data_IF_764742607752
#
_entry.id   IF_764742607752
#
_cell.length_a   1.000
_cell.length_b   1.000
_cell.length_c   1.000
_cell.angle_alpha   90.00
_cell.angle_beta   90.00
_cell.angle_gamma   90.00
#
_symmetry.space_group_name_H-M   'P 1'
#
loop_
_entity.id
_entity.type
_entity.pdbx_description
1 polymer ?
#
# COMPACT_ATOMS: atom_id res chain seq x y z
N UNK A 1 2.80 -4.49 -15.64
CA UNK A 1 1.90 -3.62 -14.94
C UNK A 1 0.76 -4.14 -14.17
N UNK A 2 1.17 -4.20 -12.66
CA UNK A 2 -0.40 -5.27 -11.46
C UNK A 2 -0.72 -3.87 -10.96
N UNK A 3 -2.24 -3.38 -10.98
CA UNK A 3 -2.56 -2.77 -10.50
C UNK A 3 -3.78 -2.90 -9.57
N UNK A 4 -4.03 -2.34 -8.33
CA UNK A 4 -4.93 -3.26 -7.26
C UNK A 4 -5.95 -1.54 -6.60
N UNK A 5 -6.86 -1.97 -6.27
CA UNK A 5 -7.56 -0.82 -5.53
C UNK A 5 -7.95 -1.43 -3.90
N UNK A 6 -7.15 0.14 -3.48
CA UNK A 6 -6.92 0.03 -1.95
C UNK A 6 -7.55 1.31 -1.62
N UNK A 7 -8.03 1.41 -0.26
CA UNK A 7 -8.62 2.36 0.27
C UNK A 7 -8.04 3.33 0.98
N UNK A 8 -8.04 4.72 0.85
CA UNK A 8 -6.77 5.74 1.47
C UNK A 8 -7.45 5.77 2.80
N UNK A 9 -7.04 6.70 3.45
CA UNK A 9 -7.23 6.76 5.43
C UNK A 9 -8.28 7.56 5.10
N UNK A 10 -9.03 8.18 4.25
CA UNK A 10 -10.25 8.70 4.17
C UNK A 10 -11.41 7.89 3.59
N UNK A 11 -11.04 6.49 2.90
CA UNK A 11 -11.67 5.56 2.75
C UNK A 11 -12.31 5.70 1.61
N UNK A 12 -11.60 6.54 0.03
CA UNK A 12 -12.07 6.39 -0.93
C UNK A 12 -10.89 5.19 -1.55
N UNK A 13 -12.10 4.94 -2.19
CA UNK A 13 -10.88 3.33 -3.31
C UNK A 13 -10.44 4.10 -4.35
N UNK A 14 -8.73 4.08 -4.35
CA UNK A 14 -7.92 4.38 -5.37
C UNK A 14 -7.64 2.87 -5.99
N UNK A 15 -6.92 2.97 -7.34
CA UNK A 15 -6.11 2.09 -8.15
C UNK A 15 -4.76 2.87 -7.51
N UNK A 16 -3.93 1.71 -7.39
CA UNK A 16 -2.17 1.81 -7.36
C UNK A 16 -1.64 0.42 -8.06
N UNK A 17 -0.61 0.72 -8.36
CA UNK A 17 0.32 -0.49 -9.04
C UNK A 17 0.78 -0.90 -7.85
N UNK A 18 0.57 -2.10 -7.86
CA UNK A 18 0.81 -2.63 -6.62
C UNK A 18 2.31 -3.42 -6.48
N UNK A 19 2.85 -3.35 -7.75
CA UNK A 19 4.06 -3.71 -7.52
C UNK A 19 5.45 -2.62 -7.06
N UNK A 20 5.21 -1.79 -7.59
CA UNK A 20 6.11 -0.17 -7.02
C UNK A 20 5.26 -0.25 -5.54
N UNK A 21 3.98 -0.12 -5.46
CA UNK A 21 3.67 0.21 -3.49
C UNK A 21 4.16 -1.04 -2.90
N UNK A 22 4.47 -2.22 -3.10
CA UNK A 22 4.99 -3.30 -2.06
C UNK A 22 6.60 -2.72 -2.22
N UNK A 23 7.38 -2.45 -3.32
CA UNK A 23 8.23 -2.12 -3.03
C UNK A 23 8.90 -0.76 -2.58
N UNK A 24 8.30 0.24 -2.59
CA UNK A 24 8.09 1.39 -1.74
C UNK A 24 8.27 0.61 -0.42
N UNK A 25 7.13 0.37 0.20
CA UNK A 25 7.16 -0.90 1.37
C UNK A 25 7.86 -1.13 1.98
N UNK A 26 8.79 -2.45 1.15
CA UNK A 26 9.83 -2.81 1.49
C UNK A 26 11.33 -2.05 1.98
N UNK A 27 11.24 -1.20 1.00
CA UNK A 27 11.98 0.17 1.24
C UNK A 27 12.16 0.61 2.42
N UNK A 28 11.10 0.90 3.63
CA UNK A 28 11.03 1.19 4.31
C UNK A 28 10.35 0.26 5.82
N UNK A 29 10.81 -0.71 5.41
CA UNK A 29 10.43 -1.90 6.01
C UNK A 29 10.81 -1.82 7.39
N UNK A 30 11.89 -1.16 7.85
CA UNK A 30 12.59 -0.82 9.61
C UNK A 30 11.63 -0.62 10.28
N UNK A 31 10.36 0.42 10.03
CA UNK A 31 9.44 1.21 10.55
C UNK A 31 7.76 0.34 10.43
N UNK A 32 7.65 0.16 11.58
CA UNK A 32 6.36 -0.45 12.38
C UNK A 32 5.09 0.42 11.80
N UNK A 33 5.35 1.74 11.59
CA UNK A 33 4.16 2.02 11.73
C UNK A 33 4.95 3.70 10.57
N UNK A 34 4.14 3.48 9.53
CA UNK A 34 4.08 5.15 8.80
C UNK A 34 3.17 5.55 8.21
N UNK A 35 3.26 6.78 7.83
CA UNK A 35 2.19 7.79 6.56
C UNK A 35 2.74 7.53 5.29
N UNK A 36 1.94 7.29 4.34
CA UNK A 36 2.51 7.00 3.04
C UNK A 36 1.60 8.01 1.85
N UNK A 37 2.44 8.49 1.29
CA UNK A 37 1.25 9.50 0.27
C UNK A 37 1.53 9.30 -0.89
N UNK A 38 0.37 8.80 -1.60
CA UNK A 38 -0.23 8.54 -3.17
C UNK A 38 -0.89 9.25 -3.66
N UNK A 39 -0.36 10.16 -4.85
CA UNK A 39 -1.23 10.90 -5.74
C UNK A 39 -2.12 12.10 -4.59
N UNK A 40 -1.36 12.62 -3.79
CA UNK A 40 -2.57 13.05 -2.89
C UNK A 40 -3.45 12.61 -1.75
N UNK A 41 -3.46 10.84 -1.95
CA UNK A 41 -3.77 10.06 -0.94
C UNK A 41 -3.11 9.59 0.56
N UNK A 42 -3.44 9.46 1.28
CA UNK A 42 -2.36 9.05 2.87
C UNK A 42 -3.13 7.58 3.10
N UNK A 43 -1.99 6.95 3.51
CA UNK A 43 -1.99 5.58 3.70
C UNK A 43 -1.34 5.18 5.26
N UNK A 44 -2.31 4.89 6.13
CA UNK A 44 -1.38 4.75 7.06
C UNK A 44 -1.04 3.58 7.36
N UNK A 45 -0.06 2.45 7.35
CA UNK A 45 0.89 1.79 7.01
C UNK A 45 1.06 1.09 8.10
N UNK A 46 0.62 0.07 8.48
CA UNK A 46 1.08 -1.09 9.83
C UNK A 46 0.83 -2.22 8.78
N UNK A 47 0.84 -3.35 10.11
CA UNK A 47 0.91 -4.70 9.84
C UNK A 47 -0.27 -5.18 9.47
N UNK A 48 -1.16 -4.73 9.77
CA UNK A 48 -2.70 -5.47 8.80
C UNK A 48 -2.47 -4.72 7.19
N UNK A 49 -1.87 -3.44 7.20
CA UNK A 49 -1.89 -2.39 5.92
C UNK A 49 -1.34 -3.54 4.64
N UNK A 50 0.16 -3.57 5.69
CA UNK A 50 1.40 -4.76 4.82
C UNK A 50 1.00 -5.47 4.60
N UNK A 51 -0.04 -6.92 5.38
CA UNK A 51 -0.06 -7.90 4.93
C UNK A 51 -1.43 -8.06 3.84
N UNK A 52 -2.06 -6.91 3.88
CA UNK A 52 -3.31 -6.62 3.21
C UNK A 52 -2.45 -6.23 1.21
N UNK A 53 -1.64 -5.72 1.47
CA UNK A 53 -0.62 -5.29 0.53
C UNK A 53 0.08 -6.52 -0.34
N UNK A 54 0.72 -7.12 0.55
CA UNK A 54 1.55 -8.55 0.20
C UNK A 54 0.57 -9.67 -0.43
N UNK A 55 -0.72 -9.57 0.36
CA UNK A 55 -1.66 -10.28 -0.29
C UNK A 55 -1.94 -10.36 -1.77
N UNK A 56 -2.69 -8.97 -1.93
CA UNK A 56 -2.78 -8.30 -3.05
C UNK A 56 -1.30 -8.57 -3.96
N UNK A 57 -0.21 -8.11 -3.73
CA UNK A 57 0.84 -8.95 -4.60
C UNK A 57 1.14 -10.23 -4.77
N UNK A 58 0.40 -11.13 -4.00
CA UNK A 58 0.70 -12.57 -4.62
C UNK A 58 -0.48 -12.90 -5.26
N UNK A 59 -1.67 -12.30 -5.39
CA UNK A 59 -2.68 -12.49 -6.34
C UNK A 59 -2.14 -12.17 -7.65
N UNK A 60 -3.02 -13.43 -8.63
CA UNK A 60 -2.20 -13.55 -10.11
C UNK A 60 -3.58 -13.16 -10.83
#
# INVERSE_FOLDING_TARGET
MRKAKIKDDNGKLIEVDIEKFKKHLDEYHSTWSMLHEENGHYFTVDKDFRDKIESLYEQK
#
